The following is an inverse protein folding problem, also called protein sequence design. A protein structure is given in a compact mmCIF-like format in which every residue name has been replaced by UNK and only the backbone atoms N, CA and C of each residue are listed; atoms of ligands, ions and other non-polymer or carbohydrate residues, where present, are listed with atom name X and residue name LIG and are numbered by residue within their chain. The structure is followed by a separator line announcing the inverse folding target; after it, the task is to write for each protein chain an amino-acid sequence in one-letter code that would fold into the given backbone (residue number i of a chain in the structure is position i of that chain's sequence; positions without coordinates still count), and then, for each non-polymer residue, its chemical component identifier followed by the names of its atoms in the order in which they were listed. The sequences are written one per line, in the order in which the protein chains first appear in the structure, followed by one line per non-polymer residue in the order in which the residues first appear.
data_IF_057879957801
#
_entry.id   IF_057879957801
#
_cell.length_a   1.000
_cell.length_b   1.000
_cell.length_c   1.000
_cell.angle_alpha   90.00
_cell.angle_beta   90.00
_cell.angle_gamma   90.00
#
_symmetry.space_group_name_H-M   'P 1'
#
loop_
_entity.id
_entity.type
_entity.pdbx_description
1 polymer ?
#
# COMPACT_ATOMS: atom_id res chain seq x y z
N UNK A 1 10.58 -30.41 -13.66
CA UNK A 1 9.34 -29.94 -14.11
C UNK A 1 10.59 -28.94 -15.10
N UNK A 2 10.80 -28.41 -16.22
CA UNK A 2 11.55 -27.35 -16.57
C UNK A 2 10.70 -25.97 -16.65
N UNK A 3 10.76 -25.03 -15.86
CA UNK A 3 10.46 -23.91 -16.04
C UNK A 3 11.35 -22.94 -16.94
N UNK A 4 11.17 -23.52 -18.25
CA UNK A 4 11.24 -22.24 -19.25
C UNK A 4 10.21 -21.30 -19.41
N UNK A 5 9.87 -20.58 -18.93
CA UNK A 5 8.79 -19.55 -18.54
C UNK A 5 9.31 -17.95 -18.77
N UNK A 6 9.76 -17.79 -20.43
CA UNK A 6 9.79 -16.80 -21.16
C UNK A 6 8.40 -15.90 -21.04
N UNK A 7 7.99 -15.43 -19.62
CA UNK A 7 7.18 -14.50 -19.99
C UNK A 7 7.69 -13.29 -19.62
N UNK A 8 7.60 -12.27 -20.59
CA UNK A 8 8.49 -11.13 -19.89
C UNK A 8 8.08 -10.58 -18.81
N UNK A 9 8.87 -10.46 -18.03
CA UNK A 9 9.11 -9.98 -16.33
C UNK A 9 8.93 -8.69 -16.29
N UNK A 10 8.45 -8.28 -16.60
CA UNK A 10 7.64 -6.50 -16.39
C UNK A 10 7.89 -6.06 -15.03
N UNK A 11 8.49 -6.99 -14.21
CA UNK A 11 8.58 -5.96 -12.96
C UNK A 11 10.15 -7.61 -12.33
N UNK A 12 10.86 -6.39 -12.22
CA UNK A 12 12.08 -7.18 -11.88
C UNK A 12 12.56 -7.18 -10.55
N UNK A 13 12.91 -8.41 -9.73
CA UNK A 13 13.25 -8.24 -7.97
C UNK A 13 13.74 -6.63 -7.85
N UNK A 14 14.38 -5.94 -7.96
CA UNK A 14 14.25 -4.42 -7.39
C UNK A 14 13.28 -3.81 -7.59
N UNK A 15 12.29 -4.00 -8.42
CA UNK A 15 10.85 -2.98 -9.01
C UNK A 15 10.28 -3.25 -7.57
N UNK A 16 9.91 -4.81 -7.74
CA UNK A 16 9.11 -5.53 -6.29
C UNK A 16 9.50 -5.22 -5.18
N UNK A 17 10.74 -4.94 -4.95
CA UNK A 17 11.38 -4.54 -3.39
C UNK A 17 10.95 -3.35 -3.02
N UNK A 18 11.43 -2.37 -4.23
CA UNK A 18 10.87 -0.76 -4.12
C UNK A 18 9.49 -1.15 -4.03
N UNK A 19 8.32 -1.06 -4.59
CA UNK A 19 7.19 -1.03 -4.87
C UNK A 19 6.61 -1.74 -3.14
N UNK A 20 7.36 -3.06 -2.98
CA UNK A 20 6.80 -3.30 -1.89
C UNK A 20 7.60 -2.84 -0.50
N UNK A 21 8.56 -2.05 -0.29
CA UNK A 21 9.00 -0.97 0.89
C UNK A 21 8.28 -0.09 0.43
N UNK A 22 8.01 0.99 -0.54
CA UNK A 22 7.27 2.60 -0.73
C UNK A 22 5.50 1.78 0.07
N UNK A 23 4.95 0.62 -0.61
CA UNK A 23 3.39 0.12 -0.33
C UNK A 23 3.70 0.20 1.15
N UNK A 24 4.70 -0.45 2.27
CA UNK A 24 4.43 -0.42 3.66
C UNK A 24 5.02 0.90 4.20
N UNK A 25 6.20 2.05 4.25
CA UNK A 25 6.36 2.66 4.13
C UNK A 25 5.55 4.11 4.82
N UNK A 26 4.49 3.90 5.89
CA UNK A 26 3.58 5.01 6.11
C UNK A 26 4.11 6.04 6.98
N UNK A 27 4.78 7.21 6.06
CA UNK A 27 5.17 8.52 6.61
C UNK A 27 3.83 8.69 7.41
N UNK A 28 2.39 9.19 6.89
CA UNK A 28 1.23 9.29 7.64
C UNK A 28 1.39 9.13 9.23
N UNK A 29 1.58 7.81 9.44
CA UNK A 29 1.90 7.16 10.43
C UNK A 29 2.55 7.57 11.59
N UNK A 30 3.64 8.36 11.02
CA UNK A 30 5.00 8.76 12.48
C UNK A 30 4.24 9.97 13.31
N UNK A 31 3.24 11.24 12.50
CA UNK A 31 2.88 11.82 13.54
C UNK A 31 1.88 11.32 14.27
N UNK A 32 0.85 10.63 13.62
CA UNK A 32 -0.05 9.78 14.60
C UNK A 32 0.85 9.17 16.25
N UNK A 33 1.83 8.41 15.80
CA UNK A 33 3.04 7.73 16.81
C UNK A 33 3.21 8.44 17.32
N UNK A 34 3.94 9.93 17.43
CA UNK A 34 4.57 11.11 18.19
C UNK A 34 3.38 11.69 18.48
N UNK A 35 2.35 11.53 18.80
CA UNK A 35 1.47 11.85 19.20
C UNK A 35 1.17 11.06 20.66
N UNK A 36 1.73 9.74 21.13
CA UNK A 36 1.79 8.52 21.94
C UNK A 36 2.92 9.14 23.00
N UNK A 37 3.96 9.91 22.30
CA UNK A 37 5.29 10.41 22.98
C UNK A 37 6.21 9.01 22.77
N UNK A 38 7.03 9.08 23.65
CA UNK A 38 8.35 8.06 24.15
C UNK A 38 7.56 6.73 23.98
N UNK A 39 7.06 6.42 24.77
CA UNK A 39 6.22 4.97 24.79
C UNK A 39 6.03 4.54 23.37
N UNK A 40 5.40 4.73 22.18
CA UNK A 40 5.11 4.63 20.96
C UNK A 40 6.18 3.62 20.54
N UNK A 41 7.71 3.99 20.65
CA UNK A 41 8.63 3.41 20.82
C UNK A 41 8.71 1.84 21.01
N UNK A 42 8.24 1.81 22.05
CA UNK A 42 8.10 0.54 23.18
C UNK A 42 6.84 -0.38 21.80
N UNK A 43 5.98 0.40 21.54
CA UNK A 43 4.62 -0.65 21.06
C UNK A 43 5.19 -0.54 19.80
N UNK A 44 6.17 0.13 18.93
CA UNK A 44 6.49 -0.51 17.76
C UNK A 44 7.28 -1.64 17.45
N UNK A 45 8.44 -1.96 18.82
CA UNK A 45 9.48 -2.97 18.51
C UNK A 45 8.44 -3.92 19.20
N UNK A 46 7.35 -4.07 20.02
CA UNK A 46 6.59 -5.02 19.97
C UNK A 46 5.70 -5.76 19.02
N UNK A 47 5.57 -4.48 18.19
CA UNK A 47 4.58 -4.95 17.33
C UNK A 47 5.53 -5.29 15.71
N UNK A 48 6.65 -4.73 15.60
CA UNK A 48 7.48 -5.64 14.65
C UNK A 48 8.32 -6.89 15.07
N UNK A 49 8.43 -7.32 16.72
CA UNK A 49 8.86 -8.53 16.92
C UNK A 49 7.65 -9.77 16.93
N UNK A 50 6.30 -9.33 17.87
CA UNK A 50 5.72 -9.97 18.08
C UNK A 50 4.58 -9.95 16.87
N UNK A 51 4.78 -9.41 15.76
CA UNK A 51 3.12 -9.56 14.70
C UNK A 51 3.86 -9.59 13.00
N UNK A 52 4.71 -8.36 12.85
CA UNK A 52 5.33 -7.93 11.68
C UNK A 52 6.10 -9.51 11.36
N UNK A 53 7.13 -9.59 12.03
CA UNK A 53 7.94 -10.47 11.73
C UNK A 53 7.56 -11.86 11.40
N UNK A 54 6.92 -12.54 12.46
CA UNK A 54 6.03 -13.97 12.35
C UNK A 54 4.94 -13.65 10.55
N UNK A 55 4.40 -12.71 11.25
CA UNK A 55 3.60 -12.55 9.35
C UNK A 55 4.50 -12.52 7.92
N UNK A 56 5.92 -11.92 8.32
CA UNK A 56 6.72 -11.77 6.96
C UNK A 56 7.35 -12.89 6.58
N UNK A 57 7.55 -14.50 8.15
CA UNK A 57 7.99 -15.36 7.85
C UNK A 57 6.98 -16.52 7.14
N UNK A 58 5.45 -16.22 7.73
CA UNK A 58 4.82 -17.04 7.30
C UNK A 58 4.51 -16.54 5.60
N UNK A 59 4.32 -15.49 5.84
CA UNK A 59 3.64 -14.89 3.82
C UNK A 59 4.87 -15.73 3.27
N UNK A 60 6.46 -15.54 3.26
CA UNK A 60 7.13 -16.16 2.68
C UNK A 60 7.11 -17.40 2.55
N UNK A 61 7.11 -18.49 3.64
CA UNK A 61 7.35 -19.73 3.39
C UNK A 61 5.80 -20.14 2.54
N UNK A 62 4.32 -19.09 2.47
CA UNK A 62 3.87 -19.57 2.18
C UNK A 62 3.78 -19.63 0.24
N UNK A 63 4.65 -18.30 0.49
CA UNK A 63 4.74 -17.63 -1.19
C UNK A 63 5.77 -18.84 -2.08
N UNK A 64 6.77 -19.63 -1.06
CA UNK A 64 7.56 -20.59 -1.71
C UNK A 64 6.43 -21.65 -1.91
N UNK A 65 6.36 -21.87 -1.25
CA UNK A 65 5.05 -23.48 -1.15
C UNK A 65 4.15 -23.36 -2.04
N UNK A 66 3.66 -22.54 -2.19
CA UNK A 66 2.19 -22.03 -3.14
C UNK A 66 2.74 -20.80 -4.53
N UNK A 67 3.08 -20.79 -5.41
CA UNK A 67 3.85 -19.39 -6.12
C UNK A 67 2.51 -19.56 -7.45
N UNK A 68 1.52 -19.51 -6.52
CA UNK A 68 -0.25 -19.40 -7.05
C UNK A 68 -0.25 -17.65 -7.37
N UNK A 69 -1.19 -17.57 -8.65
CA UNK A 69 -1.27 -16.06 -8.50
C UNK A 69 -2.08 -15.30 -7.65
N UNK A 70 -3.01 -15.69 -6.16
CA UNK A 70 -3.59 -15.55 -5.86
C UNK A 70 -3.63 -14.81 -4.49
N UNK A 71 -1.87 -14.87 -4.34
CA UNK A 71 -1.54 -14.78 -2.75
C UNK A 71 -2.63 -15.59 -1.71
N UNK A 72 -2.81 -14.55 -0.88
CA UNK A 72 -3.69 -14.81 0.17
C UNK A 72 -4.85 -15.43 0.48
N UNK A 73 -5.74 -14.89 -0.71
CA UNK A 73 -6.60 -15.71 -1.40
C UNK A 73 -6.54 -17.02 -1.68
N UNK A 74 -5.47 -17.38 -2.57
CA UNK A 74 -5.39 -18.96 -3.09
C UNK A 74 -4.85 -19.76 -1.53
N UNK A 75 -3.92 -19.09 -0.39
CA UNK A 75 -3.67 -19.82 0.70
C UNK A 75 -4.69 -19.91 1.05
N UNK A 76 -5.77 -19.13 1.80
CA UNK A 76 -6.80 -19.54 2.43
C UNK A 76 -7.75 -20.59 1.87
N UNK A 77 -7.96 -20.10 0.58
CA UNK A 77 -9.31 -21.58 -0.30
C UNK A 77 -8.34 -22.69 -0.40
N UNK A 78 -6.83 -23.06 -0.41
CA UNK A 78 -6.32 -24.41 0.22
C UNK A 78 -6.22 -24.70 1.45
N UNK A 79 -6.35 -24.49 2.48
CA UNK A 79 -6.46 -24.09 3.65
C UNK A 79 -7.44 -24.38 4.25
N UNK A 80 -8.61 -23.44 4.00
CA UNK A 80 -9.67 -23.57 4.56
C UNK A 80 -10.81 -24.03 4.20
N UNK A 81 -10.60 -23.78 2.76
CA UNK A 81 -11.89 -24.15 1.40
C UNK A 81 -12.25 -22.91 1.13
N UNK A 82 -13.28 -23.21 -0.28
CA UNK A 82 -13.72 -21.92 -0.69
C UNK A 82 -14.56 -20.68 -0.02
N UNK A 83 -14.86 -20.66 0.74
CA UNK A 83 -15.96 -20.19 1.90
C UNK A 83 -15.28 -19.13 2.47
N UNK A 84 -14.25 -19.82 2.93
CA UNK A 84 -13.29 -18.74 4.26
C UNK A 84 -12.70 -18.05 2.74
N UNK A 85 -11.97 -18.64 1.89
CA UNK A 85 -11.35 -17.84 0.65
C UNK A 85 -12.13 -16.58 0.36
N UNK A 86 -13.36 -16.93 -0.12
CA UNK A 86 -14.36 -15.85 0.03
C UNK A 86 -14.59 -15.02 1.03
N UNK A 87 -14.38 -15.02 2.18
CA UNK A 87 -14.61 -14.21 2.72
C UNK A 87 -13.07 -13.34 3.37
N UNK A 88 -11.66 -14.23 3.08
CA UNK A 88 -10.90 -13.10 3.26
C UNK A 88 -10.93 -12.53 2.05
N UNK A 89 -11.48 -12.64 0.73
CA UNK A 89 -10.69 -11.42 -0.43
C UNK A 89 -12.05 -10.55 -0.43
N UNK A 90 -13.33 -10.35 0.25
CA UNK A 90 -14.09 -9.80 0.51
C UNK A 90 -13.51 -8.92 1.82
N UNK A 91 -13.15 -9.01 2.69
CA UNK A 91 -12.41 -8.36 3.83
C UNK A 91 -11.66 -7.32 3.17
N UNK A 92 -10.45 -8.18 2.56
CA UNK A 92 -9.68 -7.78 1.65
C UNK A 92 -10.30 -6.10 1.14
N UNK A 93 -10.97 -6.78 0.22
CA UNK A 93 -11.51 -5.74 -1.16
C UNK A 93 -12.14 -4.54 0.03
N UNK A 94 -13.12 -4.93 0.79
CA UNK A 94 -13.44 -3.78 1.86
C UNK A 94 -13.07 -2.87 2.98
N UNK A 95 -11.71 -3.68 3.28
CA UNK A 95 -10.86 -2.72 3.59
C UNK A 95 -9.96 -1.76 1.93
N UNK A 96 -10.21 -2.02 1.30
CA UNK A 96 -9.39 -1.04 0.59
C UNK A 96 -10.60 0.01 0.06
N UNK A 97 -11.67 -0.03 -0.02
CA UNK A 97 -12.69 0.62 -0.19
C UNK A 97 -12.56 2.11 1.20
N UNK A 98 -12.30 1.45 2.22
CA UNK A 98 -11.72 2.58 3.19
C UNK A 98 -10.51 3.41 3.12
N UNK A 99 -9.53 2.44 2.87
CA UNK A 99 -8.32 2.62 2.72
C UNK A 99 -7.86 4.25 1.81
N UNK A 100 -8.62 4.18 0.35
CA UNK A 100 -8.16 4.65 -0.23
C UNK A 100 -8.40 6.05 -0.64
N UNK A 101 -9.54 6.61 -0.25
CA UNK A 101 -10.46 7.74 0.78
C UNK A 101 -9.30 8.14 1.40
N UNK A 102 -8.75 7.80 2.63
CA UNK A 102 -8.44 8.20 3.32
C UNK A 102 -6.80 8.13 2.92
N UNK A 103 -6.03 7.91 2.24
CA UNK A 103 -4.65 8.47 1.42
C UNK A 103 -5.11 9.25 0.56
N UNK A 104 -6.56 9.42 -0.26
CA UNK A 104 -6.69 10.86 -1.15
C UNK A 104 -6.58 11.81 -0.56
N UNK A 105 -7.61 12.19 0.99
CA UNK A 105 -7.64 13.09 1.82
C UNK A 105 -6.21 13.68 2.69
N UNK A 106 -5.35 12.69 2.65
CA UNK A 106 -4.32 13.09 2.96
C UNK A 106 -3.43 13.64 2.00
N UNK A 107 -3.32 12.67 0.42
CA UNK A 107 -2.77 13.84 -0.53
C UNK A 107 -3.17 15.52 -0.49
N UNK A 108 -4.81 15.32 -0.46
CA UNK A 108 -5.31 16.88 -0.16
C UNK A 108 -4.87 17.58 0.48
N UNK A 109 -4.85 17.46 1.83
CA UNK A 109 -3.89 17.90 3.11
C UNK A 109 -2.90 18.47 2.69
N UNK A 110 -1.70 17.46 2.29
CA UNK A 110 -0.47 17.81 2.01
C UNK A 110 -0.31 18.67 0.80
N UNK A 111 -1.31 18.86 0.04
CA UNK A 111 -1.45 20.18 -1.18
C UNK A 111 -2.06 21.14 -0.73
N UNK A 112 -2.73 21.28 0.58
CA UNK A 112 -2.71 22.21 0.77
C UNK A 112 -1.64 23.41 1.65
N UNK A 113 -0.95 22.44 2.63
CA UNK A 113 0.20 22.94 3.01
C UNK A 113 1.15 23.39 1.97
N UNK A 114 1.48 22.45 0.95
CA UNK A 114 2.27 23.22 -0.27
C UNK A 114 2.08 24.11 -1.08
N UNK A 115 1.01 24.76 -1.44
CA UNK A 115 0.61 25.81 -1.81
C UNK A 115 0.44 26.77 -1.07
N UNK A 116 1.13 26.80 0.45
CA UNK A 116 0.86 27.85 1.23
C UNK A 116 -0.54 28.12 1.93
N UNK A 117 -1.76 27.66 1.73
CA UNK A 117 -2.96 27.83 2.34
C UNK A 117 -3.77 26.97 3.01
N UNK A 118 -3.21 26.50 4.49
CA UNK A 118 -3.82 25.40 5.34
C UNK A 118 -5.07 25.41 5.50
N UNK A 119 -5.57 26.98 5.64
CA UNK A 119 -7.11 27.01 5.91
C UNK A 119 -8.05 26.88 4.75
N UNK A 120 -7.29 25.94 3.59
CA UNK A 120 -8.08 24.62 3.03
C UNK A 120 -8.74 23.61 3.45
N UNK A 121 -7.75 23.34 4.32
CA UNK A 121 -7.39 21.70 5.08
C UNK A 121 -9.24 21.80 5.45
N UNK A 122 -9.54 22.94 6.01
CA UNK A 122 -10.87 22.69 7.02
C UNK A 122 -12.12 22.47 5.86
N UNK A 123 -11.82 23.48 5.06
CA UNK A 123 -12.73 23.45 3.46
C UNK A 123 -13.08 22.49 2.84
N UNK A 124 -14.73 21.46 3.29
CA UNK A 124 -14.98 20.30 3.20
C UNK A 124 -15.28 20.20 1.43
N UNK A 125 -15.64 21.29 0.29
CA UNK A 125 -15.62 22.01 -0.73
C UNK A 125 -14.14 21.25 -1.42
N UNK A 126 -13.45 21.81 -0.93
CA UNK A 126 -12.03 21.92 -1.40
C UNK A 126 -11.44 20.49 -1.68
N UNK A 127 -11.48 19.62 0.04
CA UNK A 127 -11.46 18.50 -0.17
C UNK A 127 -11.63 17.63 -1.23
N UNK A 128 -13.08 17.75 -1.13
CA UNK A 128 -14.15 16.70 -2.06
C UNK A 128 -13.53 17.05 -3.78
N UNK A 129 -13.58 18.01 -3.87
CA UNK A 129 -13.46 18.59 -5.62
C UNK A 129 -11.53 17.81 -5.50
N UNK A 130 -10.85 17.92 -4.51
CA UNK A 130 -9.65 17.85 -4.93
C UNK A 130 -9.33 15.97 -4.78
N UNK A 131 -10.12 15.35 -3.75
CA UNK A 131 -10.11 13.70 -4.36
C UNK A 131 -10.89 13.22 -5.14
N UNK A 132 -12.43 13.78 -5.74
CA UNK A 132 -12.63 13.47 -6.77
C UNK A 132 -11.88 13.43 -7.93
N UNK A 133 -11.47 14.25 -8.41
CA UNK A 133 -10.04 14.74 -9.77
C UNK A 133 -8.79 13.37 -9.39
N UNK A 134 -8.39 13.94 -7.99
CA UNK A 134 -7.34 13.33 -8.14
C UNK A 134 -7.62 11.31 -8.27
N UNK A 135 -9.14 10.75 -7.62
CA UNK A 135 -9.42 10.14 -7.93
C UNK A 135 -9.33 9.32 -9.45
N UNK A 136 -10.09 10.13 -10.25
CA UNK A 136 -10.37 9.61 -11.77
C UNK A 136 -8.68 10.08 -12.14
N UNK A 137 -8.25 10.70 -12.05
CA UNK A 137 -7.03 10.31 -12.42
C UNK A 137 -6.16 9.72 -12.36
N UNK A 138 -6.00 8.67 -11.15
CA UNK A 138 -5.92 7.59 -11.07
C UNK A 138 -6.02 6.20 -11.59
N UNK A 139 -7.67 6.54 -11.77
CA UNK A 139 -8.50 5.40 -12.09
C UNK A 139 -8.42 5.36 -13.88
N UNK A 140 -7.91 6.57 -14.71
CA UNK A 140 -7.64 7.25 -16.09
C UNK A 140 -6.11 6.56 -16.35
N UNK A 141 -5.14 6.44 -15.35
CA UNK A 141 -4.07 6.40 -15.26
C UNK A 141 -3.68 4.86 -15.54
N UNK A 142 -4.64 4.12 -14.58
CA UNK A 142 -4.87 2.52 -14.55
C UNK A 142 -5.11 2.13 -15.83
N UNK A 143 -5.97 2.45 -16.61
CA UNK A 143 -6.24 1.98 -18.14
C UNK A 143 -4.84 2.31 -19.12
N UNK A 144 -3.95 3.02 -18.55
CA UNK A 144 -2.63 3.00 -19.59
C UNK A 144 -1.63 1.35 -19.33
N UNK A 145 -1.99 0.85 -18.64
CA UNK A 145 -1.38 -0.73 -18.78
C UNK A 145 0.15 -0.57 -17.44
N UNK A 146 0.24 -1.64 -16.74
CA UNK A 146 1.21 -2.08 -15.45
C UNK A 146 2.60 -0.94 -15.79
N UNK A 147 3.32 -1.12 -16.82
CA UNK A 147 4.44 -0.64 -16.92
C UNK A 147 4.10 0.93 -16.97
N UNK A 148 2.82 1.74 -16.61
CA UNK A 148 2.78 3.00 -16.61
C UNK A 148 2.58 3.43 -14.60
N UNK A 149 1.75 2.56 -14.33
CA UNK A 149 1.65 2.20 -12.67
C UNK A 149 2.96 2.20 -12.31
N UNK A 150 3.64 1.01 -12.95
CA UNK A 150 5.15 0.82 -12.07
C UNK A 150 5.97 1.94 -11.75
N UNK A 151 5.88 3.32 -13.05
CA UNK A 151 7.10 4.28 -13.44
C UNK A 151 6.44 5.10 -12.04
N UNK A 152 5.30 5.21 -12.06
CA UNK A 152 4.63 6.50 -10.74
C UNK A 152 4.57 5.85 -9.14
N UNK A 153 4.55 4.35 -9.13
CA UNK A 153 4.70 3.87 -8.17
C UNK A 153 6.23 3.95 -7.33
N UNK A 154 7.25 3.69 -8.49
CA UNK A 154 8.62 3.85 -8.27
C UNK A 154 9.05 5.16 -8.22
N UNK A 155 8.92 6.21 -9.03
CA UNK A 155 9.19 7.66 -8.87
C UNK A 155 8.25 8.11 -7.78
N UNK A 156 7.04 8.08 -7.16
CA UNK A 156 5.98 8.41 -5.96
C UNK A 156 6.81 7.70 -5.07
N UNK A 157 7.10 6.38 -4.89
CA UNK A 157 8.14 6.10 -3.43
C UNK A 157 9.24 6.59 -3.29
N UNK A 158 9.92 6.90 -4.50
CA UNK A 158 11.48 7.30 -4.50
C UNK A 158 11.03 9.25 -3.66
N UNK A 159 10.45 9.98 -4.24
CA UNK A 159 10.40 11.18 -3.92
C UNK A 159 9.35 11.66 -3.38
N UNK A 160 8.02 11.12 -2.96
CA UNK A 160 7.11 10.99 -1.98
C UNK A 160 7.05 10.16 -0.59
N UNK A 161 8.34 9.24 -0.83
CA UNK A 161 8.44 8.27 1.00
C UNK A 161 9.94 8.68 1.30
N UNK A 162 11.03 8.55 0.47
CA UNK A 162 12.47 8.49 0.87
C UNK A 162 12.77 9.92 1.00
N UNK A 163 12.73 10.90 0.52
CA UNK A 163 12.96 12.05 0.58
C UNK A 163 12.41 13.43 1.95
N UNK A 164 11.58 13.09 2.42
CA UNK A 164 10.97 13.33 3.48
C UNK A 164 11.32 12.67 4.61
N UNK A 165 11.74 11.44 4.45
CA UNK A 165 12.17 10.91 5.82
C UNK A 165 13.23 10.88 6.09
N UNK A 166 14.52 11.66 5.26
CA UNK A 166 16.26 12.35 5.42
C UNK A 166 15.87 13.62 5.95
#
# INVERSE_FOLDING_TARGET
MNINSNQDQVLGFKDVTIMAVTANFGIRWIPVAACLGASAIFFWILGAVMFFLPLVIIAVQLSRKHPDEGGIYSWTVRALGQKAGFMVAWLYWMNTIFYYPAVLIFLATNFAYFIGRPDLVDNHYYITIVVLVAFWLVTVISFYGLKANKYLVDMGGVLGSFLPAL
#
